data_IF_340581900185
#
_entry.id   IF_340581900185
#
_cell.length_a   1.000
_cell.length_b   1.000
_cell.length_c   1.000
_cell.angle_alpha   90.00
_cell.angle_beta   90.00
_cell.angle_gamma   90.00
#
_symmetry.space_group_name_H-M   'P 1'
#
loop_
_entity.id
_entity.type
_entity.pdbx_description
1 polymer ?
#
# COMPACT_ATOMS: atom_id res chain seq x y z
N UNK A 1 -1.29 -27.25 39.56
CA UNK A 1 -0.47 -28.52 39.53
C UNK A 1 -0.08 -29.28 40.50
N UNK A 2 -1.34 -29.78 41.34
CA UNK A 2 -1.62 -30.40 42.28
C UNK A 2 -2.99 -31.08 42.19
N UNK A 3 -3.17 -31.42 40.85
CA UNK A 3 -4.56 -32.13 40.58
C UNK A 3 -4.21 -33.33 39.67
N UNK A 4 -3.07 -33.23 39.04
CA UNK A 4 -2.46 -34.32 37.87
C UNK A 4 -2.37 -35.85 38.53
N UNK A 5 -1.47 -35.40 39.67
CA UNK A 5 -0.70 -36.22 40.50
C UNK A 5 -1.68 -37.28 41.30
N UNK A 6 -3.00 -36.89 41.28
CA UNK A 6 -3.88 -37.94 41.82
C UNK A 6 -4.15 -38.73 40.94
N UNK A 7 -4.63 -38.48 39.89
CA UNK A 7 -5.72 -39.27 38.98
C UNK A 7 -4.32 -40.42 38.52
N UNK A 8 -2.72 -40.11 38.04
CA UNK A 8 -2.13 -41.28 37.94
C UNK A 8 -1.72 -42.40 38.98
N UNK A 9 -1.68 -42.05 40.26
CA UNK A 9 -1.61 -42.16 41.32
C UNK A 9 -3.18 -43.50 41.52
N UNK A 10 -4.26 -43.84 41.30
CA UNK A 10 -5.18 -44.25 41.39
C UNK A 10 -4.81 -45.01 40.12
N UNK A 11 -4.72 -44.56 39.02
CA UNK A 11 -4.28 -45.19 37.74
C UNK A 11 -3.97 -47.27 37.84
N UNK A 12 -2.62 -46.73 38.35
CA UNK A 12 -1.35 -47.63 38.95
C UNK A 12 -2.15 -48.77 39.88
N UNK A 13 -2.82 -47.98 40.79
CA UNK A 13 -3.03 -48.73 42.47
C UNK A 13 -4.07 -50.04 41.64
N UNK A 14 -5.21 -49.22 40.68
CA UNK A 14 -6.61 -49.89 39.59
C UNK A 14 -5.72 -51.26 38.65
N UNK A 15 -4.91 -50.74 38.19
CA UNK A 15 -4.18 -51.98 37.34
C UNK A 15 -3.04 -53.10 37.99
N UNK A 16 -2.71 -52.67 38.89
CA UNK A 16 -1.78 -53.65 39.93
C UNK A 16 -2.80 -54.31 40.88
N UNK A 17 -4.12 -54.20 41.35
CA UNK A 17 -5.56 -54.66 42.24
C UNK A 17 -6.08 -55.53 40.89
N UNK A 18 -5.76 -55.32 39.69
CA UNK A 18 -6.83 -56.09 38.38
C UNK A 18 -5.38 -57.57 38.10
N UNK A 19 -4.17 -56.94 37.89
CA UNK A 19 -2.97 -58.25 38.22
C UNK A 19 -3.64 -59.29 38.91
N UNK A 20 -3.52 -59.09 40.22
CA UNK A 20 -3.12 -59.75 41.31
C UNK A 20 -4.39 -60.26 41.90
N UNK A 21 -5.41 -60.31 41.26
CA UNK A 21 -6.71 -60.27 41.37
C UNK A 21 -6.37 -62.12 40.39
N UNK A 22 -6.56 -62.01 39.12
CA UNK A 22 -5.75 -62.69 38.26
C UNK A 22 -5.13 -63.59 38.48
N UNK A 23 -4.16 -63.14 38.70
CA UNK A 23 -2.83 -64.07 39.81
C UNK A 23 -3.56 -64.86 40.83
N UNK A 24 -4.52 -64.66 41.36
CA UNK A 24 -5.13 -65.29 42.96
C UNK A 24 -5.97 -66.38 42.23
N UNK A 25 -7.12 -65.60 41.37
CA UNK A 25 -7.99 -66.61 40.45
C UNK A 25 -7.24 -67.79 39.76
N UNK A 26 -6.42 -67.19 39.34
CA UNK A 26 -5.58 -68.49 38.54
C UNK A 26 -4.89 -69.84 39.15
N UNK A 27 -4.40 -68.88 40.34
CA UNK A 27 -3.74 -70.28 41.64
C UNK A 27 -4.96 -70.94 42.45
N UNK A 28 -6.16 -70.43 42.69
CA UNK A 28 -7.22 -71.02 43.35
C UNK A 28 -7.66 -72.40 42.22
N UNK A 29 -8.08 -71.88 40.76
CA UNK A 29 -8.44 -72.66 39.81
C UNK A 29 -7.23 -73.93 39.47
N UNK A 30 -5.93 -73.42 39.35
CA UNK A 30 -4.71 -74.48 39.87
C UNK A 30 -4.75 -75.73 40.61
N UNK A 31 -5.19 -74.93 42.11
CA UNK A 31 -5.15 -75.31 43.23
C UNK A 31 -6.44 -76.67 43.23
N UNK A 32 -7.60 -75.93 42.36
CA UNK A 32 -8.78 -76.78 41.78
C UNK A 32 -8.47 -77.64 41.43
N UNK A 33 -7.66 -77.50 40.55
CA UNK A 33 -7.35 -78.73 39.53
C UNK A 33 -5.77 -79.50 39.93
N UNK A 34 -5.03 -79.70 40.99
CA UNK A 34 -4.46 -80.37 41.92
C UNK A 34 -5.02 -80.81 42.61
N UNK A 35 -5.58 -81.78 42.64
CA UNK A 35 -6.30 -82.91 43.68
C UNK A 35 -6.29 -83.83 42.90
N UNK A 36 -5.09 -84.59 42.38
CA UNK A 36 -4.58 -85.89 41.61
C UNK A 36 -4.23 -87.05 42.81
N UNK A 37 -5.46 -87.66 43.73
CA UNK A 37 -5.51 -88.89 43.94
C UNK A 37 -6.90 -89.07 44.87
N UNK A 38 -7.75 -89.08 44.20
CA UNK A 38 -9.38 -89.50 44.68
C UNK A 38 -9.48 -90.35 43.49
N UNK A 39 -8.87 -91.83 43.72
CA UNK A 39 -9.61 -93.09 43.34
C UNK A 39 -11.22 -93.23 42.14
N UNK A 40 -10.79 -93.81 41.04
CA UNK A 40 -11.44 -94.07 40.56
C UNK A 40 -12.97 -95.09 40.92
N UNK A 41 -14.16 -94.21 40.73
CA UNK A 41 -15.31 -95.34 41.29
C UNK A 41 -16.20 -95.17 40.51
N UNK A 42 -16.66 -96.08 40.21
CA UNK A 42 -17.10 -97.04 39.00
C UNK A 42 -18.44 -95.92 38.23
N UNK A 43 -18.32 -95.91 37.52
CA UNK A 43 -19.73 -95.28 36.49
C UNK A 43 -21.15 -96.29 36.70
N UNK A 44 -21.18 -96.85 37.87
CA UNK A 44 -22.64 -97.50 37.56
C UNK A 44 -23.05 -97.54 39.50
N UNK A 45 -23.89 -96.54 39.66
CA UNK A 45 -25.13 -96.37 40.62
C UNK A 45 -25.16 -94.95 41.01
N UNK A 46 -26.02 -94.17 39.71
CA UNK A 46 -25.85 -92.49 39.74
C UNK A 46 -27.34 -92.55 41.16
N UNK A 47 -27.25 -92.22 41.71
CA UNK A 47 -28.71 -92.01 42.15
C UNK A 47 -29.34 -90.27 41.85
N UNK A 48 -30.81 -90.90 41.95
CA UNK A 48 -31.16 -89.43 40.76
C UNK A 48 -30.95 -87.68 41.64
N UNK A 49 -30.22 -87.97 42.66
CA UNK A 49 -29.81 -86.37 43.75
C UNK A 49 -28.82 -85.53 42.55
N UNK A 50 -27.76 -86.42 41.72
CA UNK A 50 -26.39 -86.39 41.51
C UNK A 50 -26.87 -85.70 39.99
N UNK A 51 -27.68 -85.99 39.21
CA UNK A 51 -28.55 -85.31 38.06
C UNK A 51 -28.70 -83.88 38.38
N UNK A 52 -29.16 -83.66 39.69
CA UNK A 52 -29.89 -82.60 39.47
C UNK A 52 -28.71 -81.37 39.87
N UNK A 53 -27.34 -81.71 40.55
CA UNK A 53 -26.54 -81.22 41.18
C UNK A 53 -25.52 -80.43 39.97
N UNK A 54 -25.45 -81.74 38.77
CA UNK A 54 -24.87 -81.33 37.48
C UNK A 54 -25.24 -80.16 36.79
N UNK A 55 -27.03 -80.59 36.62
CA UNK A 55 -27.71 -79.78 35.55
C UNK A 55 -27.88 -78.21 36.18
N UNK A 56 -27.64 -78.05 37.64
CA UNK A 56 -27.17 -76.79 38.33
C UNK A 56 -25.92 -76.08 38.12
N UNK A 57 -25.32 -76.67 37.79
CA UNK A 57 -23.86 -76.16 38.02
C UNK A 57 -23.28 -76.13 36.40
N UNK A 58 -23.97 -76.81 35.22
CA UNK A 58 -24.11 -76.36 34.00
C UNK A 58 -25.15 -75.03 33.78
N UNK A 59 -26.17 -74.84 34.61
CA UNK A 59 -26.74 -73.88 34.01
C UNK A 59 -26.03 -72.69 35.14
N UNK A 60 -25.65 -72.71 35.86
CA UNK A 60 -24.64 -71.86 36.79
C UNK A 60 -23.50 -71.40 36.27
N UNK A 61 -22.81 -72.21 35.09
CA UNK A 61 -21.62 -71.87 34.32
C UNK A 61 -22.09 -71.14 33.02
N UNK A 62 -23.80 -71.58 32.25
CA UNK A 62 -23.72 -70.90 31.55
C UNK A 62 -24.68 -69.45 32.08
N UNK A 63 -25.35 -69.36 32.63
CA UNK A 63 -25.35 -67.86 33.91
C UNK A 63 -24.10 -67.37 33.44
N UNK A 64 -22.87 -67.80 34.13
CA UNK A 64 -21.35 -66.80 34.16
C UNK A 64 -21.38 -66.60 32.79
N UNK A 65 -21.19 -67.15 31.46
CA UNK A 65 -20.97 -67.06 30.23
C UNK A 65 -21.54 -65.85 29.21
N UNK A 66 -23.19 -65.49 29.73
CA UNK A 66 -23.99 -64.98 29.50
C UNK A 66 -23.63 -63.53 29.79
N UNK A 67 -23.32 -63.57 31.41
CA UNK A 67 -23.03 -61.90 32.22
C UNK A 67 -21.73 -61.95 31.82
N UNK A 68 -20.71 -62.56 31.32
CA UNK A 68 -19.21 -62.00 30.82
C UNK A 68 -19.56 -61.48 29.64
N UNK A 69 -20.18 -61.97 28.45
CA UNK A 69 -20.69 -61.98 27.39
C UNK A 69 -21.46 -60.05 27.35
N UNK A 70 -22.22 -60.14 28.16
CA UNK A 70 -23.52 -58.85 28.88
C UNK A 70 -22.20 -57.93 29.11
N UNK A 71 -21.44 -57.78 29.75
CA UNK A 71 -20.15 -57.27 30.43
C UNK A 71 -19.29 -56.60 29.40
N UNK A 72 -18.88 -58.06 28.61
CA UNK A 72 -18.04 -57.29 27.50
C UNK A 72 -19.16 -56.33 26.22
N UNK A 73 -19.87 -56.63 25.91
CA UNK A 73 -21.06 -55.84 24.96
C UNK A 73 -21.18 -53.98 25.52
N UNK A 74 -21.31 -54.01 26.66
CA UNK A 74 -21.83 -52.87 27.76
C UNK A 74 -19.88 -51.76 27.41
N UNK A 75 -19.14 -52.76 27.62
CA UNK A 75 -17.54 -52.01 27.54
C UNK A 75 -17.28 -51.67 25.84
N UNK A 76 -18.01 -52.31 24.97
CA UNK A 76 -17.78 -52.04 23.40
C UNK A 76 -18.59 -50.99 23.16
N UNK A 77 -19.86 -50.66 23.63
CA UNK A 77 -20.56 -49.66 23.74
C UNK A 77 -20.26 -48.26 24.52
N UNK A 78 -19.46 -48.27 25.87
CA UNK A 78 -19.09 -47.58 26.05
C UNK A 78 -17.79 -46.92 25.39
N UNK A 79 -16.89 -47.65 25.06
CA UNK A 79 -15.64 -47.72 23.97
C UNK A 79 -16.33 -46.52 22.85
N UNK A 80 -17.02 -47.17 22.01
CA UNK A 80 -17.27 -46.31 20.97
C UNK A 80 -18.10 -44.80 20.95
N UNK A 81 -18.69 -44.75 22.60
CA UNK A 81 -19.37 -43.72 22.91
C UNK A 81 -18.17 -42.74 22.76
N UNK A 82 -17.11 -43.45 23.73
CA UNK A 82 -15.85 -42.09 24.10
C UNK A 82 -14.85 -42.03 23.21
N UNK A 83 -15.01 -42.63 22.02
CA UNK A 83 -14.42 -42.47 20.59
C UNK A 83 -14.93 -41.45 20.14
N UNK A 84 -16.44 -41.47 19.86
CA UNK A 84 -17.55 -40.72 19.02
C UNK A 84 -17.01 -39.15 19.80
N UNK A 85 -17.23 -39.19 20.83
CA UNK A 85 -16.90 -38.44 21.80
C UNK A 85 -15.47 -37.50 21.90
N UNK A 86 -14.28 -38.15 21.81
CA UNK A 86 -13.17 -38.19 21.40
C UNK A 86 -13.26 -37.26 20.05
N UNK A 87 -13.37 -37.53 19.24
CA UNK A 87 -13.51 -37.49 17.33
C UNK A 87 -14.07 -36.56 17.62
N UNK A 88 -15.54 -36.11 17.87
CA UNK A 88 -16.02 -35.00 17.92
C UNK A 88 -15.10 -33.40 18.80
N UNK A 89 -14.74 -33.98 19.56
CA UNK A 89 -14.30 -33.05 20.47
C UNK A 89 -12.74 -32.40 19.38
N UNK A 90 -12.05 -33.43 19.14
CA UNK A 90 -11.02 -33.38 18.01
C UNK A 90 -11.01 -32.13 16.67
N UNK A 91 -12.72 -32.42 15.76
CA UNK A 91 -12.97 -31.76 15.01
C UNK A 91 -13.37 -30.50 15.82
N UNK A 92 -14.40 -30.40 16.69
CA UNK A 92 -14.28 -28.88 17.14
C UNK A 92 -13.10 -28.01 17.43
N UNK A 93 -11.86 -28.85 17.98
CA UNK A 93 -10.70 -28.24 17.90
C UNK A 93 -10.29 -27.83 17.12
N UNK A 94 -10.22 -28.89 16.09
CA UNK A 94 -9.65 -28.52 14.76
C UNK A 94 -10.52 -27.36 14.01
N UNK A 95 -11.35 -27.58 14.00
CA UNK A 95 -12.64 -26.42 13.50
C UNK A 95 -12.40 -24.72 13.91
N UNK A 96 -12.14 -25.00 15.55
CA UNK A 96 -11.82 -23.79 16.46
C UNK A 96 -10.31 -23.50 16.03
N UNK A 97 -9.29 -23.96 15.88
CA UNK A 97 -7.86 -23.80 15.44
C UNK A 97 -7.91 -22.95 14.10
N UNK A 98 -8.60 -23.33 13.32
CA UNK A 98 -8.65 -23.10 11.82
C UNK A 98 -9.04 -21.80 11.66
N UNK A 99 -10.31 -21.36 12.34
CA UNK A 99 -10.99 -20.44 12.27
C UNK A 99 -10.76 -19.27 12.68
N UNK A 100 -9.49 -19.39 14.04
CA UNK A 100 -9.44 -18.69 14.97
C UNK A 100 -7.74 -18.05 13.63
N UNK A 101 -7.03 -18.75 13.38
CA UNK A 101 -5.79 -18.69 12.24
C UNK A 101 -6.64 -17.80 10.92
N UNK A 102 -7.53 -18.62 10.60
CA UNK A 102 -8.44 -17.59 9.71
C UNK A 102 -8.63 -16.31 9.92
N UNK A 103 -8.93 -15.73 10.74
CA UNK A 103 -9.48 -14.43 11.88
C UNK A 103 -8.39 -13.65 11.74
N UNK A 104 -7.22 -14.22 12.26
CA UNK A 104 -5.92 -13.74 12.42
C UNK A 104 -5.14 -13.28 11.36
N UNK A 105 -5.22 -13.99 10.14
CA UNK A 105 -4.90 -13.86 8.80
C UNK A 105 -5.72 -12.73 7.72
N UNK A 106 -7.05 -12.91 8.07
CA UNK A 106 -7.92 -11.50 7.60
C UNK A 106 -7.68 -10.09 8.68
N UNK A 107 -7.49 -10.38 10.15
CA UNK A 107 -7.61 -9.72 10.80
C UNK A 107 -5.94 -8.60 10.17
N UNK A 108 -4.61 -9.19 10.25
CA UNK A 108 -3.08 -8.87 9.81
C UNK A 108 -3.47 -8.60 8.41
N UNK A 109 -4.08 -8.92 7.60
CA UNK A 109 -4.39 -8.31 6.07
C UNK A 109 -5.47 -7.11 5.69
N UNK A 110 -6.41 -6.90 7.07
CA UNK A 110 -6.66 -5.73 6.93
C UNK A 110 -6.46 -4.57 7.57
N UNK A 111 -5.44 -4.72 8.37
CA UNK A 111 -4.58 -4.04 9.47
C UNK A 111 -3.21 -3.69 8.40
N UNK A 112 -2.95 -4.55 7.66
CA UNK A 112 -1.83 -3.71 6.51
C UNK A 112 -2.26 -2.76 5.46
N UNK A 113 -3.71 -3.02 5.25
CA UNK A 113 -4.60 -2.51 4.33
C UNK A 113 -4.51 -1.20 4.88
N UNK A 114 -5.40 -1.18 5.56
CA UNK A 114 -5.46 0.04 6.83
C UNK A 114 -4.00 0.81 6.83
N UNK A 115 -3.02 0.31 7.05
CA UNK A 115 -1.97 1.14 7.16
C UNK A 115 -1.30 2.15 5.88
N UNK A 116 -1.29 0.52 4.76
CA UNK A 116 -0.97 1.20 3.60
C UNK A 116 -1.97 2.74 3.00
N UNK A 117 -3.24 2.59 3.41
CA UNK A 117 -4.22 3.64 3.15
C UNK A 117 -3.59 4.68 4.36
N UNK A 118 -3.32 4.68 5.26
CA UNK A 118 -3.21 5.94 6.37
C UNK A 118 -1.68 6.46 5.72
N UNK A 119 -1.14 5.68 5.49
CA UNK A 119 0.40 6.03 5.25
C UNK A 119 -0.02 6.99 4.00
N UNK A 120 -0.46 6.85 2.18
CA UNK A 120 -1.08 7.49 1.51
C UNK A 120 -1.88 8.48 1.86
N UNK A 121 -2.56 8.51 2.69
CA UNK A 121 -3.54 9.66 3.49
C UNK A 121 -2.79 10.81 3.89
N UNK A 122 -1.56 10.48 5.19
CA UNK A 122 -0.52 10.98 5.56
C UNK A 122 0.41 11.83 4.37
N UNK A 123 0.66 10.71 3.76
CA UNK A 123 1.78 11.33 2.10
C UNK A 123 0.97 12.86 1.42
N UNK A 124 -0.33 12.56 1.35
CA UNK A 124 -1.22 13.42 0.66
C UNK A 124 -1.45 14.74 1.42
N UNK A 125 -1.66 14.67 2.76
CA UNK A 125 -2.01 15.71 3.76
C UNK A 125 -0.68 16.47 4.21
N UNK A 126 0.39 15.68 4.11
CA UNK A 126 1.56 16.63 4.37
C UNK A 126 1.99 17.43 2.87
N UNK A 127 1.66 16.77 2.25
CA UNK A 127 1.45 17.15 0.95
C UNK A 127 0.71 19.22 0.66
N UNK A 128 -0.09 18.97 0.75
CA UNK A 128 -1.26 19.77 1.81
C UNK A 128 -0.85 20.61 3.02
N UNK A 129 -0.40 20.35 3.66
CA UNK A 129 0.33 21.28 4.95
C UNK A 129 1.23 21.82 4.29
N UNK A 130 2.47 21.47 3.57
CA UNK A 130 3.71 22.24 3.13
C UNK A 130 2.91 22.99 2.17
N UNK A 131 2.06 22.92 1.42
CA UNK A 131 1.57 23.52 0.43
C UNK A 131 0.58 24.71 1.03
N UNK A 132 -0.12 24.48 2.21
CA UNK A 132 -1.09 25.53 2.68
C UNK A 132 0.67 26.72 3.63
N UNK A 133 1.38 26.40 3.98
CA UNK A 133 2.53 26.79 4.19
C UNK A 133 3.04 27.56 3.11
N UNK A 134 2.79 27.56 2.01
CA UNK A 134 3.29 28.30 0.49
C UNK A 134 2.40 29.14 0.27
N UNK A 135 1.29 29.11 0.51
CA UNK A 135 -0.48 30.35 0.02
C UNK A 135 0.21 31.56 0.80
N UNK A 136 0.73 31.81 1.63
CA UNK A 136 1.29 32.85 2.22
C UNK A 136 2.07 33.97 1.13
N UNK A 137 2.46 33.02 0.14
CA UNK A 137 3.63 34.00 -0.43
C UNK A 137 3.26 33.84 -1.97
N UNK A 138 2.97 32.78 -2.56
CA UNK A 138 2.79 32.47 -3.83
C UNK A 138 1.61 31.83 -4.74
N UNK A 139 0.96 32.38 -4.91
CA UNK A 139 -1.02 31.44 -4.94
C UNK A 139 -0.44 30.60 -6.60
N UNK A 140 0.50 31.14 -7.58
CA UNK A 140 0.50 30.63 -8.96
C UNK A 140 1.52 29.31 -8.65
N UNK A 141 2.45 29.11 -7.70
CA UNK A 141 3.00 28.53 -7.58
C UNK A 141 2.46 27.16 -6.94
N UNK A 142 1.68 27.27 -5.91
CA UNK A 142 1.02 26.48 -4.96
C UNK A 142 -0.19 25.74 -6.15
N UNK A 143 -1.11 26.56 -6.97
CA UNK A 143 -1.63 25.85 -7.44
C UNK A 143 -1.10 25.09 -8.96
N UNK A 144 0.03 25.25 -9.48
CA UNK A 144 0.33 24.47 -10.41
C UNK A 144 1.01 22.97 -9.91
N UNK A 145 1.34 23.01 -8.22
CA UNK A 145 2.02 22.19 -7.67
C UNK A 145 0.56 20.99 -7.41
N UNK A 146 -0.53 21.74 -7.06
CA UNK A 146 -1.87 20.73 -7.14
C UNK A 146 -2.23 20.47 -8.03
N UNK A 147 -2.39 21.19 -9.51
CA UNK A 147 -2.41 20.66 -10.94
C UNK A 147 -1.65 19.48 -11.36
N UNK A 148 -0.09 19.74 -10.98
CA UNK A 148 0.92 18.50 -11.09
C UNK A 148 0.52 16.99 -10.22
N UNK A 149 0.61 17.17 -9.00
CA UNK A 149 0.13 15.80 -8.31
C UNK A 149 -1.16 15.15 -8.72
N UNK A 150 -1.80 16.18 -9.03
CA UNK A 150 -3.41 15.62 -9.53
C UNK A 150 -3.40 15.37 -10.87
N UNK A 151 -2.64 15.60 -11.60
CA UNK A 151 -2.47 15.09 -12.90
C UNK A 151 -1.67 13.75 -12.96
N UNK A 152 -1.00 13.65 -12.24
CA UNK A 152 0.12 12.29 -11.90
C UNK A 152 -0.88 11.69 -11.44
N UNK A 153 -1.61 11.52 -9.98
CA UNK A 153 -2.42 10.66 -9.83
C UNK A 153 -3.50 10.55 -10.57
N UNK A 154 -3.94 11.47 -11.07
CA UNK A 154 -5.01 10.73 -12.31
C UNK A 154 -4.09 9.79 -13.04
N UNK A 155 -3.10 9.73 -13.72
CA UNK A 155 -2.48 9.48 -14.84
C UNK A 155 -2.23 7.73 -14.24
N UNK A 156 -1.98 7.54 -12.96
CA UNK A 156 -1.48 6.83 -12.06
C UNK A 156 -2.68 5.46 -11.79
N UNK A 157 -3.59 6.15 -11.50
CA UNK A 157 -5.07 5.78 -11.42
C UNK A 157 -5.54 5.36 -12.48
N UNK A 158 -5.42 5.76 -13.35
CA UNK A 158 -5.62 5.14 -15.01
C UNK A 158 -4.89 4.11 -15.52
N UNK A 159 -4.04 3.46 -14.56
CA UNK A 159 -3.00 2.72 -15.15
C UNK A 159 -2.19 3.42 -16.48
N UNK A 160 -2.47 4.51 -16.71
CA UNK A 160 -1.27 5.26 -17.98
C UNK A 160 0.00 5.42 -17.90
N UNK A 161 0.32 5.74 -16.44
CA UNK A 161 1.58 5.60 -16.14
C UNK A 161 2.04 4.88 -14.85
N UNK A 162 2.96 4.42 -14.31
CA UNK A 162 3.52 3.81 -13.20
C UNK A 162 4.37 5.35 -11.96
N UNK A 163 4.04 5.21 -10.96
CA UNK A 163 4.29 6.12 -9.87
C UNK A 163 5.71 6.51 -10.02
N UNK A 164 6.60 5.39 -10.47
CA UNK A 164 8.03 5.82 -10.79
C UNK A 164 8.42 6.30 -12.25
N UNK A 165 7.34 6.17 -13.03
CA UNK A 165 7.92 7.14 -14.21
C UNK A 165 7.43 8.62 -14.33
N UNK A 166 7.04 9.13 -13.24
CA UNK A 166 7.12 10.68 -13.21
C UNK A 166 6.92 10.88 -11.67
N UNK A 167 7.95 12.04 -11.93
CA UNK A 167 8.36 12.74 -10.47
C UNK A 167 8.02 14.15 -10.38
N UNK A 168 7.52 15.14 -9.35
CA UNK A 168 7.03 16.68 -9.57
C UNK A 168 7.90 16.98 -8.15
N UNK A 169 9.17 17.82 -8.32
CA UNK A 169 9.48 18.37 -7.62
C UNK A 169 9.65 19.58 -7.74
N UNK A 170 9.39 20.60 -5.91
CA UNK A 170 8.81 22.06 -6.22
C UNK A 170 10.37 22.65 -5.57
N UNK A 171 10.08 24.18 -6.06
CA UNK A 171 11.21 24.98 -5.19
C UNK A 171 12.25 24.31 -4.96
N UNK A 172 13.03 24.25 -6.26
CA UNK A 172 14.55 23.65 -6.27
C UNK A 172 15.49 24.63 -6.79
N UNK A 173 16.47 24.80 -5.62
CA UNK A 173 17.40 26.02 -5.72
C UNK A 173 18.52 25.30 -6.28
N UNK A 174 19.30 25.76 -7.15
CA UNK A 174 20.37 25.56 -7.99
C UNK A 174 21.53 26.81 -8.23
N UNK A 175 22.88 26.18 -8.01
CA UNK A 175 23.72 27.38 -7.87
C UNK A 175 23.76 28.25 -9.56
N UNK A 176 23.71 29.78 -8.68
CA UNK A 176 23.41 31.10 -9.67
C UNK A 176 25.10 31.11 -10.39
N UNK A 177 24.40 32.42 -11.34
CA UNK A 177 25.66 32.48 -12.35
C UNK A 177 26.85 32.87 -11.95
N UNK A 178 26.40 33.41 -10.39
CA UNK A 178 27.96 33.83 -9.40
C UNK A 178 27.75 32.93 -8.32
N UNK A 179 28.82 32.37 -8.04
CA UNK A 179 29.72 31.90 -7.51
C UNK A 179 28.89 31.98 -5.55
N UNK A 180 28.22 33.04 -5.12
CA UNK A 180 27.37 33.12 -4.14
C UNK A 180 25.74 33.53 -4.31
N UNK A 181 25.29 33.24 -5.92
CA UNK A 181 24.16 33.47 -6.12
C UNK A 181 23.07 32.15 -6.13
N UNK A 182 21.76 31.73 -5.62
CA UNK A 182 21.20 30.52 -6.00
C UNK A 182 19.89 31.09 -7.20
N UNK A 183 19.50 30.43 -8.06
CA UNK A 183 18.92 30.38 -8.67
C UNK A 183 17.77 29.39 -8.20
N UNK A 184 16.35 29.88 -8.00
CA UNK A 184 14.95 29.22 -7.72
C UNK A 184 14.67 28.79 -8.99
N UNK A 185 14.24 27.60 -9.25
CA UNK A 185 12.82 26.86 -9.95
C UNK A 185 11.84 26.42 -9.29
N UNK A 186 10.97 27.04 -9.57
CA UNK A 186 9.44 26.80 -9.22
C UNK A 186 9.05 25.05 -9.39
N UNK A 187 9.29 24.20 -10.47
CA UNK A 187 8.65 23.28 -10.49
C UNK A 187 9.88 22.39 -11.66
N UNK A 188 10.21 21.35 -11.21
CA UNK A 188 11.00 20.52 -12.07
C UNK A 188 10.57 19.39 -11.98
N UNK A 189 10.10 18.73 -13.34
CA UNK A 189 9.25 17.47 -13.55
C UNK A 189 10.17 16.34 -14.22
N UNK A 190 10.42 15.36 -14.06
CA UNK A 190 10.92 14.50 -14.54
C UNK A 190 10.40 13.23 -14.71
N UNK A 191 10.04 12.72 -16.02
CA UNK A 191 9.69 11.86 -16.94
C UNK A 191 10.70 11.11 -17.62
N UNK A 192 9.81 9.58 -18.10
CA UNK A 192 11.08 8.73 -18.94
C UNK A 192 10.93 9.63 -20.18
N UNK A 193 10.38 10.59 -20.62
CA UNK A 193 10.38 11.08 -22.38
C UNK A 193 11.47 12.64 -22.04
N UNK A 194 11.81 12.89 -20.75
CA UNK A 194 12.40 14.46 -20.51
C UNK A 194 12.38 14.70 -19.07
N UNK A 195 12.79 15.94 -19.25
CA UNK A 195 12.91 16.62 -17.50
C UNK A 195 12.35 17.83 -17.92
N UNK A 196 11.46 18.48 -17.46
CA UNK A 196 10.80 19.89 -17.61
C UNK A 196 11.07 21.02 -16.33
N UNK A 197 11.49 22.10 -17.10
CA UNK A 197 11.29 23.16 -15.45
C UNK A 197 10.12 24.16 -16.03
N UNK A 198 9.50 24.22 -15.29
CA UNK A 198 7.75 25.16 -14.92
C UNK A 198 8.62 26.05 -14.09
N UNK A 199 8.39 27.31 -15.00
CA UNK A 199 7.93 28.91 -14.40
C UNK A 199 6.63 29.09 -14.21
N UNK A 200 5.88 29.21 -13.09
CA UNK A 200 4.38 29.05 -12.22
C UNK A 200 4.02 30.73 -12.24
N UNK A 201 3.56 31.36 -13.60
CA UNK A 201 2.86 32.39 -13.20
C UNK A 201 1.45 32.37 -12.94
N UNK A 202 1.33 33.56 -11.94
CA UNK A 202 -0.48 33.69 -11.92
C UNK A 202 -0.98 35.13 -12.68
N UNK A 203 -1.58 35.06 -12.91
CA UNK A 203 -2.27 36.36 -13.66
C UNK A 203 -4.08 36.29 -13.50
N UNK A 204 -4.32 37.84 -13.62
CA UNK A 204 -6.30 38.20 -13.59
C UNK A 204 -5.84 39.06 -14.74
N UNK A 205 -6.69 38.98 -15.72
CA UNK A 205 -6.71 39.72 -16.75
C UNK A 205 -6.65 39.17 -18.21
N UNK A 206 -5.70 39.85 -19.19
CA UNK A 206 -5.45 39.61 -20.27
C UNK A 206 -3.83 39.64 -20.45
N UNK A 207 -3.15 38.26 -21.49
CA UNK A 207 -1.85 37.69 -20.46
C UNK A 207 -1.01 38.99 -22.46
N UNK A 208 -0.03 39.39 -22.71
CA UNK A 208 0.56 39.50 -24.08
C UNK A 208 1.87 39.22 -23.69
N UNK A 209 2.43 38.00 -24.37
CA UNK A 209 3.67 37.29 -24.22
C UNK A 209 4.37 37.63 -25.63
N UNK A 210 5.91 37.79 -25.11
CA UNK A 210 6.59 38.04 -26.42
C UNK A 210 6.60 38.83 -27.24
N UNK A 211 6.02 40.41 -26.52
CA UNK A 211 6.15 41.74 -27.32
C UNK A 211 7.58 42.14 -27.48
N UNK A 212 7.92 42.49 -28.59
CA UNK A 212 9.30 43.36 -28.56
C UNK A 212 8.90 44.61 -29.61
N UNK A 213 10.15 45.59 -30.24
CA UNK A 213 9.73 46.74 -30.65
C UNK A 213 8.83 46.00 -32.29
N UNK A 214 9.47 44.58 -32.54
CA UNK A 214 8.76 44.39 -33.57
C UNK A 214 7.11 44.70 -33.83
N UNK A 215 6.46 44.76 -32.58
CA UNK A 215 4.96 44.85 -32.56
C UNK A 215 4.50 46.00 -32.40
N UNK A 216 5.09 47.10 -32.44
CA UNK A 216 4.59 48.51 -32.82
C UNK A 216 4.15 49.15 -33.63
N UNK A 217 5.12 48.54 -34.61
CA UNK A 217 4.44 49.15 -35.91
C UNK A 217 2.40 48.84 -36.26
N UNK A 218 2.58 47.55 -35.44
CA UNK A 218 0.83 46.63 -35.40
C UNK A 218 -0.52 47.56 -34.38
N UNK A 219 0.79 47.90 -33.29
CA UNK A 219 0.19 48.15 -32.01
C UNK A 219 0.59 49.06 -31.37
N UNK A 220 0.72 50.45 -31.37
CA UNK A 220 1.64 51.22 -31.02
C UNK A 220 1.39 51.92 -29.68
N UNK A 221 0.49 51.13 -28.98
CA UNK A 221 -0.25 51.73 -27.62
C UNK A 221 1.01 50.41 -26.49
N UNK A 222 2.23 49.27 -27.30
CA UNK A 222 2.75 48.95 -26.76
C UNK A 222 4.13 50.23 -26.56
N UNK A 223 4.74 50.88 -27.51
CA UNK A 223 5.25 51.40 -27.50
C UNK A 223 5.59 52.37 -26.23
N UNK A 224 4.19 53.03 -26.21
CA UNK A 224 3.90 53.41 -25.00
C UNK A 224 4.03 53.06 -23.72
N UNK A 225 3.53 51.74 -23.86
CA UNK A 225 3.83 50.96 -22.53
C UNK A 225 4.94 50.64 -22.02
N UNK A 226 6.10 50.16 -22.77
CA UNK A 226 7.71 49.76 -22.70
C UNK A 226 8.29 51.28 -22.20
N UNK A 227 7.81 52.41 -22.84
CA UNK A 227 8.37 53.55 -22.70
C UNK A 227 8.23 54.01 -20.95
N UNK A 228 6.52 53.56 -20.42
CA UNK A 228 6.35 53.86 -18.96
C UNK A 228 6.81 53.21 -18.28
N UNK A 229 6.61 51.70 -18.51
CA UNK A 229 7.49 51.05 -17.98
C UNK A 229 8.84 50.80 -18.05
N UNK A 230 9.55 51.31 -18.64
CA UNK A 230 11.15 51.14 -18.68
C UNK A 230 11.79 49.79 -19.03
N UNK A 231 11.24 49.36 -19.87
CA UNK A 231 11.29 47.74 -20.30
C UNK A 231 12.20 47.82 -21.45
N UNK A 232 12.91 46.87 -22.15
CA UNK A 232 13.59 47.24 -22.98
C UNK A 232 13.72 46.20 -24.28
N UNK A 233 12.94 47.66 -25.40
CA UNK A 233 12.56 47.12 -26.64
C UNK A 233 13.07 46.10 -27.57
N UNK A 234 13.93 45.65 -27.61
CA UNK A 234 14.78 44.45 -28.29
C UNK A 234 14.72 43.26 -27.66
N UNK A 235 14.19 42.99 -26.69
CA UNK A 235 13.76 42.12 -25.78
C UNK A 235 12.19 41.58 -25.60
N UNK A 236 12.10 40.35 -25.82
CA UNK A 236 10.90 39.78 -25.30
C UNK A 236 10.44 39.87 -24.04
N UNK A 237 9.35 40.64 -23.97
CA UNK A 237 8.60 40.88 -22.70
C UNK A 237 7.29 40.59 -22.58
N UNK A 238 6.21 39.98 -21.59
CA UNK A 238 5.22 39.26 -20.92
C UNK A 238 4.56 40.47 -20.36
N UNK A 239 3.77 41.29 -20.80
CA UNK A 239 2.92 42.41 -20.02
C UNK A 239 1.39 41.13 -19.92
N UNK A 240 0.87 41.88 -19.20
CA UNK A 240 -0.48 42.00 -18.69
C UNK A 240 -1.53 43.03 -18.49
N UNK A 241 -2.27 42.88 -18.96
CA UNK A 241 -3.88 44.26 -18.93
C UNK A 241 -4.48 43.58 -17.73
N UNK A 242 -4.32 44.11 -16.80
CA UNK A 242 -5.10 43.23 -15.23
C UNK A 242 -5.88 44.44 -14.53
N UNK A 243 -7.13 43.70 -14.05
CA UNK A 243 -7.90 44.68 -13.38
C UNK A 243 -7.82 44.81 -12.00
N UNK A 244 -7.39 46.05 -11.63
CA UNK A 244 -6.97 46.71 -10.48
C UNK A 244 -8.33 46.18 -9.46
N UNK A 245 -8.07 46.66 -7.85
CA UNK A 245 -9.00 46.22 -6.93
C UNK A 245 -9.96 47.07 -6.99
N UNK A 246 -9.77 49.22 -7.40
CA UNK A 246 -10.49 49.46 -7.76
C UNK A 246 -11.47 49.90 -8.57
N UNK A 247 -11.27 48.59 -9.79
CA UNK A 247 -11.69 48.11 -10.68
C UNK A 247 -11.04 49.02 -12.09
N UNK A 248 -10.18 49.50 -12.18
CA UNK A 248 -9.46 50.13 -13.32
C UNK A 248 -8.63 48.99 -13.94
N UNK A 249 -7.93 49.27 -15.27
CA UNK A 249 -7.64 48.32 -15.96
C UNK A 249 -5.71 49.11 -15.74
N UNK A 250 -4.97 48.15 -15.81
CA UNK A 250 -3.55 48.57 -15.45
C UNK A 250 -2.55 47.82 -16.15
N UNK A 251 -1.36 48.11 -16.84
CA UNK A 251 -0.71 47.16 -17.14
C UNK A 251 0.58 46.89 -16.35
N UNK A 252 0.90 45.47 -16.18
CA UNK A 252 1.89 44.75 -15.22
C UNK A 252 2.79 44.10 -16.34
N UNK A 253 3.92 44.54 -16.06
CA UNK A 253 5.49 44.20 -16.63
C UNK A 253 5.70 42.61 -15.92
N UNK A 254 6.04 41.68 -16.20
CA UNK A 254 6.08 39.89 -15.79
C UNK A 254 7.73 39.92 -15.70
N UNK A 255 8.46 40.04 -14.24
CA UNK A 255 9.68 40.34 -14.30
C UNK A 255 10.69 39.49 -14.89
N UNK A 256 10.06 38.13 -14.88
CA UNK A 256 10.57 37.26 -15.52
C UNK A 256 10.35 36.98 -17.09
N UNK A 257 11.66 37.26 -17.40
CA UNK A 257 11.33 37.05 -18.65
C UNK A 257 11.76 35.35 -19.71
N UNK A 258 11.50 35.12 -20.23
CA UNK A 258 12.15 33.70 -21.43
C UNK A 258 13.51 33.47 -21.70
N UNK A 259 14.01 34.67 -21.57
CA UNK A 259 15.55 34.22 -21.60
C UNK A 259 16.16 33.76 -20.11
N UNK A 260 15.54 34.34 -19.15
CA UNK A 260 15.96 34.13 -17.96
C UNK A 260 15.45 32.33 -17.47
N UNK A 261 14.66 32.04 -17.94
CA UNK A 261 13.74 30.79 -18.01
C UNK A 261 14.94 29.67 -18.48
N UNK A 262 15.27 30.00 -19.99
CA UNK A 262 16.03 29.55 -20.77
C UNK A 262 17.31 28.82 -19.95
N UNK A 263 18.02 30.25 -19.55
CA UNK A 263 19.47 30.13 -18.94
C UNK A 263 19.31 29.06 -17.41
N UNK A 264 17.97 29.09 -16.59
CA UNK A 264 17.62 28.08 -15.57
C UNK A 264 17.44 26.92 -16.15
N UNK A 265 17.17 26.50 -17.02
CA UNK A 265 17.07 25.28 -17.60
C UNK A 265 18.19 24.72 -18.24
N UNK A 266 19.31 25.32 -19.21
CA UNK A 266 20.49 24.84 -19.50
C UNK A 266 21.38 24.93 -18.30
N UNK A 267 21.13 25.68 -16.88
CA UNK A 267 22.28 25.40 -16.10
C UNK A 267 21.74 24.13 -15.15
N UNK A 268 20.59 23.89 -14.91
CA UNK A 268 20.00 22.43 -14.31
C UNK A 268 20.52 21.46 -15.27
N UNK A 269 20.81 21.13 -16.89
CA UNK A 269 21.25 20.46 -17.32
C UNK A 269 22.76 20.41 -16.47
N UNK A 270 23.57 21.71 -16.76
CA UNK A 270 24.85 21.87 -16.85
C UNK A 270 25.52 21.15 -14.95
N UNK A 271 24.23 21.48 -14.24
CA UNK A 271 24.14 20.90 -12.77
C UNK A 271 24.48 19.74 -12.48
N UNK A 272 23.86 19.22 -12.99
CA UNK A 272 23.12 17.61 -13.10
C UNK A 272 24.02 16.67 -14.00
N UNK A 273 24.79 17.46 -14.89
CA UNK A 273 25.43 16.73 -16.27
C UNK A 273 24.18 15.63 -17.05
N UNK A 274 22.96 16.62 -17.11
CA UNK A 274 21.87 15.51 -17.97
C UNK A 274 22.55 15.05 -19.69
N UNK A 275 22.11 13.82 -19.87
CA UNK A 275 22.38 13.76 -21.16
C UNK A 275 21.19 14.19 -21.76
N UNK A 276 20.35 14.83 -21.85
CA UNK A 276 19.27 15.48 -22.44
C UNK A 276 18.96 16.66 -22.29
N UNK A 277 18.17 17.62 -23.60
CA UNK A 277 18.03 18.98 -22.88
C UNK A 277 16.87 18.92 -22.28
N UNK A 278 16.76 19.94 -20.67
CA UNK A 278 15.49 20.16 -20.19
C UNK A 278 14.76 21.10 -21.17
N UNK A 279 13.87 20.91 -20.99
CA UNK A 279 12.80 21.29 -21.64
C UNK A 279 11.71 22.97 -20.72
N UNK A 280 12.13 24.13 -20.75
CA UNK A 280 11.91 25.12 -19.90
C UNK A 280 10.21 25.39 -20.75
N UNK A 281 9.37 25.18 -19.61
CA UNK A 281 8.03 25.98 -19.74
C UNK A 281 7.62 26.62 -18.79
N UNK A 282 7.16 28.05 -19.96
CA UNK A 282 6.66 29.17 -19.11
C UNK A 282 5.03 28.93 -19.22
N UNK A 283 4.63 28.80 -17.52
CA UNK A 283 2.87 28.02 -17.61
C UNK A 283 2.54 29.25 -16.69
N UNK A 284 1.35 29.55 -17.18
CA UNK A 284 0.39 30.60 -17.10
C UNK A 284 -0.75 29.81 -16.48
N UNK A 285 -1.08 29.76 -14.72
CA UNK A 285 -2.31 29.67 -14.21
C UNK A 285 -3.47 30.77 -13.98
N UNK A 286 -4.60 31.25 -14.36
CA UNK A 286 -5.51 32.32 -14.17
C UNK A 286 -7.14 31.61 -13.42
N UNK A 287 -7.30 32.58 -12.74
CA UNK A 287 -9.54 32.13 -12.01
C UNK A 287 -9.96 32.67 -13.08
N UNK A 288 -10.57 31.64 -14.04
CA UNK A 288 -12.03 31.73 -14.37
C UNK A 288 -11.71 32.15 -15.87
N UNK A 289 -9.45 31.75 -16.72
CA UNK A 289 -9.33 32.54 -17.42
C UNK A 289 -8.86 31.57 -18.53
N UNK A 290 -9.13 31.26 -19.73
CA UNK A 290 -8.75 30.39 -20.40
C UNK A 290 -7.71 30.83 -21.50
N UNK A 291 -7.54 29.70 -22.20
CA UNK A 291 -6.34 30.16 -23.39
C UNK A 291 -7.01 31.50 -24.01
N UNK A 292 -8.28 32.13 -24.17
CA UNK A 292 -8.40 33.13 -24.78
C UNK A 292 -8.23 34.57 -24.59
N UNK A 293 -7.63 34.54 -23.53
CA UNK A 293 -6.87 35.59 -22.63
C UNK A 293 -5.61 35.54 -22.73
N UNK A 294 -5.01 34.95 -23.61
CA UNK A 294 -3.25 35.19 -23.66
C UNK A 294 -3.57 35.29 -25.76
N UNK A 295 -2.60 36.73 -25.92
CA UNK A 295 -2.04 37.04 -27.28
C UNK A 295 -0.24 36.16 -27.09
N UNK A 296 0.13 35.13 -28.04
CA UNK A 296 1.52 34.70 -28.01
C UNK A 296 1.98 35.95 -29.24
N UNK A 297 3.05 36.48 -29.04
CA UNK A 297 4.16 37.09 -30.35
C UNK A 297 5.24 36.72 -30.21
N UNK A 298 5.33 35.89 -29.01
CA UNK A 298 6.62 35.22 -29.21
C UNK A 298 6.99 34.08 -30.48
N UNK A 299 8.25 34.61 -31.37
CA UNK A 299 8.76 33.43 -32.00
C UNK A 299 9.58 32.64 -31.80
N UNK A 300 9.79 32.55 -30.45
CA UNK A 300 10.58 31.27 -29.87
C UNK A 300 10.02 30.16 -29.46
N UNK A 301 10.23 29.07 -30.40
CA UNK A 301 9.54 27.37 -30.10
C UNK A 301 10.19 27.42 -28.89
N UNK A 302 11.63 27.28 -28.65
CA UNK A 302 12.31 26.90 -27.36
C UNK A 302 11.76 27.00 -26.34
N UNK A 303 10.77 27.70 -25.97
CA UNK A 303 10.37 27.59 -24.24
C UNK A 303 8.74 27.34 -24.81
N UNK A 304 8.06 26.22 -23.97
CA UNK A 304 6.80 26.20 -24.63
C UNK A 304 6.15 26.93 -23.57
N UNK A 305 5.12 27.60 -24.22
CA UNK A 305 3.65 28.84 -23.21
C UNK A 305 2.58 27.59 -23.34
N UNK A 306 2.51 27.49 -22.07
CA UNK A 306 0.99 26.72 -21.51
C UNK A 306 -0.02 27.77 -21.02
N UNK A 307 -0.95 27.66 -20.94
CA UNK A 307 -2.23 28.20 -20.50
C UNK A 307 -3.10 27.41 -19.98
N UNK A 308 -3.43 27.42 -18.77
CA UNK A 308 -4.31 26.95 -17.87
C UNK A 308 -4.02 25.68 -17.29
N UNK A 309 -5.29 25.08 -16.40
CA UNK A 309 -4.79 22.81 -15.97
C UNK A 309 -5.12 22.35 -17.36
N UNK A 310 -6.23 22.53 -18.04
CA UNK A 310 -6.73 21.78 -18.94
C UNK A 310 -5.71 21.54 -20.45
N UNK A 311 -4.66 22.54 -20.39
CA UNK A 311 -3.55 22.98 -21.89
C UNK A 311 -2.13 22.41 -20.96
N UNK A 312 -2.08 22.83 -19.90
CA UNK A 312 -0.65 21.30 -19.24
C UNK A 312 -1.22 20.33 -19.56
N UNK A 313 -2.86 19.55 -19.32
CA UNK A 313 -3.06 18.62 -19.06
C UNK A 313 -2.51 17.62 -20.77
N UNK A 314 -3.22 18.63 -21.27
CA UNK A 314 -3.38 17.96 -22.75
C UNK A 314 -1.63 18.08 -22.93
N UNK A 315 -0.98 19.00 -22.75
CA UNK A 315 0.68 18.97 -23.24
C UNK A 315 1.26 17.43 -22.73
N UNK A 316 1.01 16.90 -21.35
CA UNK A 316 1.48 16.11 -20.89
C UNK A 316 0.92 14.98 -21.24
N UNK A 317 -0.37 14.72 -21.09
CA UNK A 317 -0.81 13.86 -21.71
C UNK A 317 -0.69 13.19 -23.42
N UNK A 318 -0.31 14.20 -24.29
CA UNK A 318 -0.42 13.94 -25.25
C UNK A 318 1.28 14.34 -25.92
N UNK A 319 1.87 14.57 -25.83
CA UNK A 319 3.49 14.95 -26.14
C UNK A 319 4.51 14.78 -25.28
N UNK A 320 3.93 14.17 -23.63
CA UNK A 320 5.02 13.91 -23.19
C UNK A 320 4.86 12.22 -22.71
N UNK A 321 3.61 11.69 -22.45
CA UNK A 321 3.33 10.51 -21.99
C UNK A 321 3.65 9.61 -23.46
N UNK A 322 3.65 9.98 -24.57
CA UNK A 322 3.64 9.45 -26.18
C UNK A 322 4.64 9.18 -26.61
N UNK A 323 5.78 10.25 -26.19
CA UNK A 323 7.54 10.51 -26.27
C UNK A 323 7.85 9.40 -26.45
N UNK A 324 9.03 9.74 -27.21
CA UNK A 324 10.09 8.23 -27.10
C UNK A 324 10.63 8.03 -25.45
N UNK A 325 10.94 7.80 -25.09
CA UNK A 325 11.64 7.48 -23.70
C UNK A 325 13.25 7.44 -24.08
N UNK A 326 13.64 8.66 -22.99
CA UNK A 326 14.95 9.35 -22.97
C UNK A 326 15.89 8.59 -22.00
N UNK A 327 14.71 8.17 -20.98
CA UNK A 327 15.32 8.02 -19.75
C UNK A 327 15.10 6.70 -19.03
N UNK A 328 15.74 5.79 -18.02
CA UNK A 328 15.40 4.93 -17.54
C UNK A 328 14.76 5.24 -15.90
N UNK A 329 13.83 4.63 -15.22
CA UNK A 329 13.77 4.46 -14.15
C UNK A 329 14.55 4.69 -12.91
N UNK A 330 15.94 4.15 -13.39
CA UNK A 330 16.94 4.37 -11.97
C UNK A 330 17.43 5.11 -12.65
N UNK A 331 17.77 5.79 -13.51
CA UNK A 331 18.25 7.19 -14.10
C UNK A 331 17.52 8.52 -13.57
N UNK A 332 16.06 8.51 -13.47
CA UNK A 332 15.50 9.38 -12.94
C UNK A 332 15.51 9.44 -11.27
N UNK A 333 15.28 8.11 -10.63
CA UNK A 333 15.91 8.44 -9.54
C UNK A 333 17.11 8.68 -8.81
N UNK A 334 18.04 8.85 -10.16
CA UNK A 334 19.36 9.35 -9.03
C UNK A 334 19.63 10.76 -9.67
N UNK A 335 19.02 11.43 -10.11
CA UNK A 335 18.25 12.60 -10.75
C UNK A 335 17.71 13.21 -9.71
N UNK A 336 16.42 12.75 -9.70
CA UNK A 336 15.85 12.97 -8.36
C UNK A 336 16.48 12.95 -7.21
N UNK A 337 17.20 12.07 -6.31
CA UNK A 337 18.05 11.80 -5.53
C UNK A 337 19.37 13.16 -5.09
N UNK A 338 19.97 13.37 -6.64
CA UNK A 338 20.68 13.98 -6.71
C UNK A 338 20.63 15.77 -6.31
N UNK A 339 18.92 15.88 -7.19
CA UNK A 339 18.76 17.29 -6.80
C UNK A 339 18.28 17.35 -5.04
N UNK A 340 17.27 16.70 -4.24
CA UNK A 340 17.26 15.96 -3.59
C UNK A 340 18.04 16.60 -2.20
N UNK A 341 19.21 15.55 -2.40
CA UNK A 341 20.75 16.55 -2.05
C UNK A 341 21.25 17.52 -2.16
N UNK A 342 21.28 17.91 -2.97
CA UNK A 342 21.29 19.65 -2.97
C UNK A 342 20.88 20.20 -2.59
N UNK A 343 18.85 20.35 -2.12
CA UNK A 343 18.17 21.06 -1.55
C UNK A 343 17.16 20.13 -0.32
N UNK A 344 18.09 19.91 0.63
CA UNK A 344 18.05 19.12 1.95
C UNK A 344 16.84 19.48 2.84
#
# INVERSE_FOLDING_TARGET
>A
MKFLLRCELQFYFLINLSKTMKLDMFFFIMKLLNIRKVRAMSLSNLQPMHYIVLGLAAALLLFIVLFIYALSSKRKAIRAKEEALNKERSEMKSNYEESSEKSRLTFKKELAEQKDTYEAQLSTQNAQIDSLKLFSRDKGEYLTDLTLINLKDNLVAQERIRPEDMHVLANIYIPGKRVKSTDRLDHVILTRTGIYVIDSNYWTGHLYHGISEMQFDGEPIFETVFNILELDPKSEQTICLDKAEDGSAQFKSYKHSIEELKLKAERLEKVFELPYPVTPIAYYNAEGVGSEHITNYSRDNSVKVIVGEKELEHFFEKFVFHGRFQYKVEELEEVRAAIEHLNP
#
